data_IF_501847278051
#
_entry.id   IF_501847278051
#
_cell.length_a   1.000
_cell.length_b   1.000
_cell.length_c   1.000
_cell.angle_alpha   90.00
_cell.angle_beta   90.00
_cell.angle_gamma   90.00
#
_symmetry.space_group_name_H-M   'P 1'
#
loop_
_entity.id
_entity.type
_entity.pdbx_description
1 polymer ?
#
# COMPACT_ATOMS: atom_id res chain seq x y z
N UNK A 1 -12.85 18.24 -17.55
CA UNK A 1 -13.57 17.75 -16.74
C UNK A 1 -13.60 16.43 -16.63
N UNK A 2 -13.86 15.51 -15.57
CA UNK A 2 -13.51 14.14 -15.84
C UNK A 2 -15.01 13.42 -16.25
N UNK A 3 -15.27 12.53 -17.09
CA UNK A 3 -16.59 11.95 -17.37
C UNK A 3 -17.46 11.55 -16.72
N UNK A 4 -16.67 10.75 -15.34
CA UNK A 4 -17.48 10.34 -13.86
C UNK A 4 -17.80 11.30 -13.50
N UNK A 5 -17.27 12.86 -13.17
CA UNK A 5 -18.05 13.75 -12.56
C UNK A 5 -19.39 14.30 -12.99
N UNK A 6 -19.11 14.63 -14.22
CA UNK A 6 -20.26 15.20 -15.34
C UNK A 6 -21.49 13.83 -14.93
N UNK A 7 -21.37 12.75 -15.39
CA UNK A 7 -22.36 11.37 -14.79
C UNK A 7 -22.94 11.74 -13.25
N UNK A 8 -22.22 12.04 -12.78
CA UNK A 8 -22.61 12.36 -11.19
C UNK A 8 -23.78 13.68 -11.34
N UNK A 9 -22.97 14.74 -11.78
CA UNK A 9 -24.22 15.63 -11.36
C UNK A 9 -25.48 15.50 -12.25
N UNK A 10 -25.39 14.62 -13.32
CA UNK A 10 -26.90 14.47 -13.89
C UNK A 10 -27.80 13.51 -13.31
N UNK A 11 -26.84 12.18 -12.52
CA UNK A 11 -27.83 11.57 -11.57
C UNK A 11 -28.20 12.46 -10.38
N UNK A 12 -27.24 13.17 -9.53
CA UNK A 12 -28.18 14.30 -8.60
C UNK A 12 -29.05 14.70 -9.23
N UNK A 13 -28.98 15.46 -9.99
CA UNK A 13 -30.39 15.88 -10.50
C UNK A 13 -31.19 15.47 -11.16
N UNK A 14 -31.36 14.01 -11.08
CA UNK A 14 -32.58 13.60 -11.46
C UNK A 14 -33.07 13.29 -10.18
N UNK A 15 -31.99 12.65 -9.13
CA UNK A 15 -32.75 12.27 -7.61
C UNK A 15 -33.03 13.27 -6.95
N UNK A 16 -32.71 14.56 -7.37
CA UNK A 16 -33.47 15.76 -6.76
C UNK A 16 -34.70 16.10 -7.69
N UNK A 17 -34.94 15.45 -9.06
CA UNK A 17 -36.30 16.18 -9.56
C UNK A 17 -37.54 14.59 -9.02
N UNK A 18 -36.60 13.58 -8.29
CA UNK A 18 -37.42 12.49 -7.65
C UNK A 18 -37.63 12.64 -6.55
N UNK A 19 -37.03 13.50 -5.86
CA UNK A 19 -37.19 13.99 -4.38
C UNK A 19 -38.34 14.97 -4.23
N UNK A 20 -38.49 15.90 -4.88
CA UNK A 20 -39.58 17.03 -5.09
C UNK A 20 -40.58 16.28 -5.66
N UNK A 21 -41.28 14.70 -6.25
CA UNK A 21 -42.07 13.98 -6.33
C UNK A 21 -42.61 13.58 -5.14
N UNK A 22 -41.91 12.89 -5.09
CA UNK A 22 -41.85 11.29 -3.97
C UNK A 22 -40.58 11.31 -2.91
N UNK A 23 -40.81 11.61 -2.08
CA UNK A 23 -39.64 11.36 -0.77
C UNK A 23 -39.06 9.91 -0.26
N UNK A 24 -40.50 8.76 -0.49
CA UNK A 24 -40.18 7.54 -0.31
C UNK A 24 -39.70 7.18 -1.48
N UNK A 25 -39.80 7.45 -2.44
CA UNK A 25 -39.21 6.66 -3.90
C UNK A 25 -37.51 7.31 -4.04
N UNK A 26 -37.38 8.65 -3.36
CA UNK A 26 -36.21 9.32 -3.91
C UNK A 26 -35.48 8.12 -2.28
N UNK A 27 -35.48 7.46 -1.37
CA UNK A 27 -35.28 7.09 -0.27
C UNK A 27 -34.75 5.58 -0.91
N UNK A 28 -35.61 4.83 -1.34
CA UNK A 28 -35.84 3.59 -2.77
C UNK A 28 -34.70 3.88 -3.30
N UNK A 29 -34.80 5.06 -4.48
CA UNK A 29 -33.25 5.01 -5.30
C UNK A 29 -31.80 5.33 -4.89
N UNK A 30 -32.15 5.52 -3.52
CA UNK A 30 -30.46 5.78 -2.83
C UNK A 30 -30.23 4.78 -2.08
N UNK A 31 -31.12 3.71 -1.49
CA UNK A 31 -30.92 2.55 -1.40
C UNK A 31 -30.73 1.04 -2.35
N UNK A 32 -30.80 1.46 -3.89
CA UNK A 32 -30.20 0.51 -4.29
C UNK A 32 -29.05 0.21 -4.59
N UNK A 33 -29.00 -1.15 -5.08
CA UNK A 33 -27.25 -1.54 -4.64
C UNK A 33 -26.26 -1.14 -5.70
N UNK A 34 -27.17 -0.90 -6.79
CA UNK A 34 -25.95 -0.45 -7.86
C UNK A 34 -25.52 1.23 -7.86
N UNK A 35 -26.36 1.65 -6.67
CA UNK A 35 -25.90 3.57 -6.48
C UNK A 35 -24.62 3.64 -6.29
N UNK A 36 -23.62 4.32 -6.69
CA UNK A 36 -21.99 4.52 -6.53
C UNK A 36 -22.08 5.79 -4.97
N UNK A 37 -21.30 5.58 -3.87
CA UNK A 37 -21.07 5.79 -3.21
C UNK A 37 -21.15 7.44 -2.85
N UNK A 38 -20.26 7.87 -4.32
CA UNK A 38 -20.28 9.58 -4.90
C UNK A 38 -21.83 10.08 -4.72
N UNK A 39 -23.00 9.11 -5.08
CA UNK A 39 -24.18 9.73 -4.61
C UNK A 39 -24.39 10.29 -4.18
N UNK A 40 -24.74 8.90 -2.87
CA UNK A 40 -25.14 9.64 -1.53
C UNK A 40 -24.31 10.52 -0.99
N UNK A 41 -22.80 10.49 -1.22
CA UNK A 41 -22.17 11.87 -0.69
C UNK A 41 -22.84 13.15 -1.49
N UNK A 42 -23.00 13.40 -2.08
CA UNK A 42 -23.42 14.93 -3.08
C UNK A 42 -25.30 14.89 -2.24
N UNK A 43 -25.33 13.65 -2.32
CA UNK A 43 -26.51 13.68 -1.93
C UNK A 43 -27.49 13.94 -0.22
N UNK A 44 -26.01 13.93 0.49
CA UNK A 44 -25.88 14.04 2.19
C UNK A 44 -26.65 15.60 2.44
N UNK A 45 -26.90 16.81 1.86
CA UNK A 45 -27.29 17.92 2.41
C UNK A 45 -29.32 18.01 2.02
N UNK A 46 -29.48 16.93 1.35
CA UNK A 46 -31.08 16.85 0.74
C UNK A 46 -31.24 15.39 1.78
N UNK A 47 -30.41 14.61 1.87
CA UNK A 47 -30.76 13.33 2.69
C UNK A 47 -31.42 14.07 4.77
N UNK A 48 -30.49 15.56 5.10
CA UNK A 48 -30.64 16.47 5.94
C UNK A 48 -31.56 17.27 5.74
N UNK A 49 -32.28 18.21 4.87
CA UNK A 49 -33.29 18.66 4.31
C UNK A 49 -34.44 18.29 4.30
N UNK A 50 -34.73 16.97 3.97
CA UNK A 50 -35.65 16.04 3.54
C UNK A 50 -36.23 14.97 4.86
N UNK A 51 -35.15 15.14 5.69
CA UNK A 51 -34.84 14.11 6.82
C UNK A 51 -35.34 12.69 6.06
N UNK A 52 -34.55 11.92 5.02
CA UNK A 52 -34.71 11.38 4.54
C UNK A 52 -33.46 9.40 5.39
N UNK A 53 -32.79 10.19 6.49
CA UNK A 53 -31.92 9.39 7.17
C UNK A 53 -32.40 7.98 7.62
N UNK A 54 -33.90 8.56 8.27
CA UNK A 54 -34.94 6.84 9.13
C UNK A 54 -35.00 5.90 7.59
N UNK A 55 -35.08 6.63 6.07
CA UNK A 55 -35.84 5.79 5.47
C UNK A 55 -34.23 4.94 4.60
N UNK A 56 -33.21 5.35 5.09
CA UNK A 56 -31.69 4.62 4.35
C UNK A 56 -31.33 3.46 5.14
N UNK A 57 -31.44 2.49 4.14
CA UNK A 57 -31.00 1.15 4.59
C UNK A 57 -29.43 0.90 5.27
N UNK A 58 -29.40 -0.21 5.93
CA UNK A 58 -28.46 -0.16 6.68
C UNK A 58 -26.74 0.49 5.88
N UNK A 59 -26.64 -0.31 4.71
CA UNK A 59 -25.16 0.58 4.41
C UNK A 59 -25.50 1.83 4.03
N UNK A 60 -26.16 2.48 3.32
CA UNK A 60 -26.10 4.11 3.50
C UNK A 60 -26.67 4.87 4.36
N UNK A 61 -27.24 4.44 6.02
CA UNK A 61 -26.89 4.78 7.31
C UNK A 61 -25.34 4.76 7.40
N UNK A 62 -24.71 3.63 7.83
CA UNK A 62 -23.32 3.34 7.81
C UNK A 62 -22.14 4.61 7.32
N UNK A 63 -22.91 4.48 5.85
CA UNK A 63 -21.89 5.17 4.63
C UNK A 63 -22.36 6.85 5.09
N UNK A 64 -23.15 7.25 5.68
CA UNK A 64 -23.49 8.34 5.99
C UNK A 64 -22.82 9.07 7.47
N UNK A 65 -22.82 7.71 8.01
CA UNK A 65 -22.41 8.39 9.81
C UNK A 65 -20.45 8.56 9.67
N UNK A 66 -20.07 7.59 8.53
CA UNK A 66 -18.98 7.10 8.07
C UNK A 66 -18.32 8.65 7.54
N UNK A 67 -19.30 9.71 6.56
CA UNK A 67 -18.83 10.87 6.50
C UNK A 67 -19.11 11.80 7.35
N UNK A 68 -20.16 11.60 8.20
CA UNK A 68 -20.06 12.63 9.30
C UNK A 68 -18.93 12.74 10.53
N UNK A 69 -18.56 11.39 10.57
CA UNK A 69 -17.18 11.32 11.54
C UNK A 69 -15.79 11.56 11.35
N UNK A 70 -15.36 12.02 10.08
CA UNK A 70 -14.44 12.43 9.35
C UNK A 70 -14.64 13.77 8.98
N UNK A 71 -15.58 14.60 8.86
CA UNK A 71 -15.70 15.77 9.22
C UNK A 71 -16.03 16.37 10.49
N UNK A 72 -16.25 15.71 11.41
CA UNK A 72 -15.85 16.21 12.82
C UNK A 72 -14.50 15.76 13.44
N UNK A 73 -13.26 15.21 12.36
CA UNK A 73 -12.00 15.22 12.96
C UNK A 73 -11.83 13.98 13.21
N UNK A 74 -12.31 12.97 13.65
CA UNK A 74 -11.85 11.79 14.15
C UNK A 74 -11.60 11.01 13.15
N UNK A 75 -10.61 11.31 13.15
CA UNK A 75 -9.40 10.04 12.25
C UNK A 75 -9.56 8.00 13.02
N UNK A 76 -10.43 8.12 14.12
CA UNK A 76 -9.91 7.19 15.29
C UNK A 76 -11.45 6.68 14.39
N UNK A 77 -12.00 5.93 13.64
CA UNK A 77 -12.78 5.14 13.51
C UNK A 77 -13.25 4.02 14.20
N UNK A 78 -14.00 4.03 15.49
CA UNK A 78 -14.20 3.07 16.30
C UNK A 78 -15.01 1.90 16.14
N UNK A 79 -14.45 1.26 15.00
CA UNK A 79 -15.84 -0.09 14.40
C UNK A 79 -15.18 -1.38 14.88
N UNK A 80 -16.50 -2.30 15.73
CA UNK A 80 -15.87 -3.30 15.92
C UNK A 80 -15.59 -3.91 14.32
N UNK A 81 -14.75 -5.26 14.08
CA UNK A 81 -14.57 -5.79 13.22
C UNK A 81 -15.57 -6.73 12.49
N UNK A 82 -16.60 -5.89 11.95
CA UNK A 82 -17.67 -6.68 11.59
C UNK A 82 -17.75 -6.75 10.02
N UNK A 83 -17.77 -7.93 9.67
CA UNK A 83 -17.58 -8.71 7.72
C UNK A 83 -18.65 -7.43 7.19
N UNK A 84 -19.46 -7.26 7.57
CA UNK A 84 -20.64 -6.45 7.35
C UNK A 84 -20.12 -4.94 6.96
N UNK A 85 -19.77 -4.40 7.74
CA UNK A 85 -19.24 -3.08 7.96
C UNK A 85 -17.96 -2.96 6.48
N UNK A 86 -17.13 -3.99 6.38
CA UNK A 86 -15.85 -4.36 6.11
C UNK A 86 -16.15 -3.74 4.35
N UNK A 87 -17.76 -4.82 4.04
CA UNK A 87 -17.82 -4.52 2.58
C UNK A 87 -18.50 -3.41 2.27
N UNK A 88 -19.14 -2.11 3.16
CA UNK A 88 -19.99 -1.51 3.45
C UNK A 88 -18.54 -0.61 2.82
N UNK A 89 -17.60 -0.63 3.12
CA UNK A 89 -16.30 0.29 3.74
C UNK A 89 -15.56 0.48 1.94
N UNK A 90 -15.78 -1.16 1.55
CA UNK A 90 -15.24 -1.85 0.55
C UNK A 90 -15.93 -1.22 -1.03
N UNK A 91 -16.80 -0.92 -0.98
CA UNK A 91 -18.07 -0.44 -1.29
C UNK A 91 -18.09 1.42 -1.00
N UNK A 92 -17.69 1.82 -0.39
CA UNK A 92 -16.94 3.23 -0.53
C UNK A 92 -16.08 3.29 -1.24
N UNK A 93 -15.08 2.36 -0.89
CA UNK A 93 -13.77 2.71 -1.97
C UNK A 93 -14.16 2.42 -3.59
N UNK A 94 -14.11 1.56 -3.50
CA UNK A 94 -14.37 0.91 -5.00
C UNK A 94 -14.77 1.97 -5.86
N UNK A 95 -16.57 2.17 -5.46
CA UNK A 95 -17.67 2.65 -6.01
C UNK A 95 -16.93 4.67 -6.05
N UNK A 96 -16.25 5.27 -4.75
CA UNK A 96 -15.73 6.15 -4.79
C UNK A 96 -14.54 6.69 -6.01
N UNK A 97 -13.53 6.03 -5.45
CA UNK A 97 -12.42 6.00 -6.51
C UNK A 97 -12.34 6.50 -8.01
N UNK A 98 -14.03 6.01 -8.68
CA UNK A 98 -13.77 6.39 -9.86
C UNK A 98 -14.29 7.97 -9.92
N UNK A 99 -14.47 8.54 -8.81
CA UNK A 99 -14.88 9.87 -8.85
C UNK A 99 -13.72 10.59 -7.71
N UNK A 100 -12.90 10.40 -7.84
CA UNK A 100 -11.16 11.14 -7.39
C UNK A 100 -11.31 11.95 -8.20
N UNK A 101 -10.77 13.46 -6.82
CA UNK A 101 -10.98 14.68 -7.45
C UNK A 101 -12.35 15.38 -7.07
N UNK A 102 -13.20 14.69 -7.02
CA UNK A 102 -14.71 15.33 -6.79
C UNK A 102 -14.68 16.65 -5.65
N UNK A 103 -14.02 16.44 -4.64
CA UNK A 103 -13.94 17.37 -3.95
C UNK A 103 -12.81 17.22 -2.96
N UNK A 104 -11.83 17.85 -2.35
CA UNK A 104 -11.42 17.77 -1.05
C UNK A 104 -11.14 16.65 0.22
N UNK A 105 -12.66 16.82 0.49
CA UNK A 105 -13.66 16.45 1.88
C UNK A 105 -14.04 14.93 1.68
N UNK A 106 -14.08 14.32 -0.13
CA UNK A 106 -14.78 13.08 -0.60
C UNK A 106 -13.27 12.75 -0.72
N UNK A 107 -12.27 13.12 -1.45
CA UNK A 107 -11.00 12.29 -1.24
C UNK A 107 -10.01 11.98 0.29
N UNK A 108 -10.83 12.71 1.05
CA UNK A 108 -10.09 12.24 2.62
C UNK A 108 -10.91 11.08 2.43
N UNK A 109 -11.80 11.09 2.32
CA UNK A 109 -12.93 9.84 2.78
C UNK A 109 -12.92 8.81 2.25
N UNK A 110 -12.72 8.67 1.03
CA UNK A 110 -11.45 7.46 0.43
C UNK A 110 -10.42 7.30 0.92
N UNK A 111 -9.59 7.94 1.22
CA UNK A 111 -8.49 7.68 1.78
C UNK A 111 -8.14 7.27 3.05
N UNK A 112 -9.34 7.75 3.93
CA UNK A 112 -9.49 7.24 5.09
C UNK A 112 -10.14 5.76 5.26
N UNK A 113 -10.59 5.57 4.01
CA UNK A 113 -11.65 4.54 3.80
C UNK A 113 -10.75 3.31 3.63
N UNK A 114 -9.88 3.56 2.55
CA UNK A 114 -8.43 2.95 2.62
C UNK A 114 -7.72 2.16 3.47
N UNK A 115 -7.05 3.91 4.54
CA UNK A 115 -6.70 3.29 5.52
C UNK A 115 -7.24 2.19 6.56
N UNK A 116 -8.31 2.64 6.79
CA UNK A 116 -8.92 1.13 7.73
C UNK A 116 -8.86 -0.18 7.22
N UNK A 117 -9.43 0.24 5.63
CA UNK A 117 -9.58 -1.16 5.14
C UNK A 117 -8.01 -2.11 5.25
N UNK A 118 -7.19 -1.44 4.87
CA UNK A 118 -5.65 -1.77 5.03
C UNK A 118 -5.25 -2.17 6.52
N UNK A 119 -5.49 -1.61 7.08
CA UNK A 119 -4.93 -1.30 9.06
C UNK A 119 -5.70 -1.98 10.06
N UNK A 120 -7.52 -2.09 9.62
CA UNK A 120 -7.78 -2.45 10.83
C UNK A 120 -8.04 -4.19 10.08
N UNK A 121 -8.81 -4.12 8.83
CA UNK A 121 -9.47 -5.39 8.16
C UNK A 121 -8.48 -5.65 7.18
N UNK A 122 -7.31 -5.42 7.70
CA UNK A 122 -6.16 -6.86 6.41
C UNK A 122 -6.48 -6.73 5.45
N UNK A 123 -7.71 -6.24 4.31
CA UNK A 123 -8.24 -6.24 3.34
C UNK A 123 -6.85 -5.75 1.78
N UNK A 124 -6.25 -6.88 2.29
CA UNK A 124 -5.07 -6.65 0.62
C UNK A 124 -5.71 -6.18 -0.58
N UNK A 125 -6.89 -6.80 -0.65
CA UNK A 125 -7.71 -6.72 -2.34
C UNK A 125 -7.27 -5.21 -2.82
N UNK A 126 -7.76 -4.23 -1.79
CA UNK A 126 -7.65 -2.83 -2.56
C UNK A 126 -6.07 -2.75 -2.55
N UNK A 127 -5.01 -2.77 -2.27
CA UNK A 127 -3.62 -2.23 -1.98
C UNK A 127 -3.52 -1.65 -3.86
N UNK A 128 -3.71 -2.71 -4.73
CA UNK A 128 -3.47 -2.15 -6.36
C UNK A 128 -4.33 -1.30 -6.71
N UNK A 129 -5.61 -0.85 -6.49
CA UNK A 129 -6.58 0.35 -6.40
C UNK A 129 -6.02 1.81 -5.70
N UNK A 130 -5.26 1.48 -4.52
CA UNK A 130 -4.73 2.39 -3.81
C UNK A 130 -3.51 3.37 -4.32
N UNK A 131 -2.59 1.96 -4.55
CA UNK A 131 -1.42 2.55 -5.36
C UNK A 131 -2.04 3.24 -6.89
N UNK A 132 -2.75 2.87 -7.52
CA UNK A 132 -3.27 3.43 -8.53
C UNK A 132 -3.64 5.20 -8.07
N UNK A 133 -4.71 5.20 -6.99
CA UNK A 133 -5.21 6.63 -6.70
C UNK A 133 -3.21 7.68 -6.90
N UNK A 134 -2.46 7.26 -5.86
CA UNK A 134 -1.48 7.63 -5.80
C UNK A 134 -0.45 8.29 -6.43
N UNK A 135 -0.84 7.61 -7.68
CA UNK A 135 -0.06 7.60 -8.70
C UNK A 135 -1.05 8.59 -9.92
N UNK A 136 -2.16 8.32 -9.73
CA UNK A 136 -3.17 9.22 -10.60
C UNK A 136 -3.10 10.91 -9.94
N UNK A 137 -3.23 10.77 -8.41
CA UNK A 137 -2.84 12.13 -7.90
C UNK A 137 -1.87 12.79 -7.82
N UNK A 138 -0.51 11.86 -8.37
CA UNK A 138 0.84 12.22 -8.47
C UNK A 138 0.75 13.11 -9.24
N UNK A 139 0.26 12.95 -10.54
CA UNK A 139 0.32 13.41 -11.68
C UNK A 139 -0.23 14.94 -11.77
N UNK A 140 -1.72 14.54 -10.82
CA UNK A 140 -2.35 16.24 -10.66
C UNK A 140 -1.72 17.18 -9.66
N UNK A 141 -0.68 16.32 -8.99
CA UNK A 141 0.37 17.81 -7.65
C UNK A 141 -0.93 17.60 -6.42
N UNK A 142 -1.59 16.49 -6.23
CA UNK A 142 -2.23 16.60 -5.63
C UNK A 142 -2.12 15.61 -4.28
N UNK A 143 -2.15 16.24 -2.89
CA UNK A 143 -1.77 15.38 -1.76
C UNK A 143 -2.09 13.60 -2.00
N UNK A 144 -0.83 12.97 -1.28
CA UNK A 144 -1.50 11.51 -1.55
C UNK A 144 -0.65 11.11 -0.32
N UNK A 145 0.17 11.92 0.60
CA UNK A 145 0.67 11.10 1.67
C UNK A 145 0.12 10.38 2.98
N UNK A 146 -0.94 10.66 3.07
CA UNK A 146 -1.54 9.39 3.90
C UNK A 146 -2.22 8.63 3.60
N UNK A 147 -2.66 8.60 1.88
CA UNK A 147 -2.59 7.31 1.33
C UNK A 147 -1.45 6.12 0.72
N UNK A 148 -0.24 6.78 0.54
CA UNK A 148 0.84 6.40 0.68
C UNK A 148 1.34 5.68 2.14
N UNK A 149 0.67 6.16 3.41
CA UNK A 149 1.29 5.62 4.54
C UNK A 149 0.37 4.66 4.90
N UNK A 150 -0.96 4.14 4.12
CA UNK A 150 -2.00 3.62 4.32
C UNK A 150 -1.20 2.10 3.65
N UNK A 151 -0.93 2.42 2.28
CA UNK A 151 -0.45 1.44 1.66
C UNK A 151 0.72 0.74 1.94
N UNK A 152 1.71 1.00 2.64
CA UNK A 152 3.08 0.99 3.44
C UNK A 152 3.00 -0.05 4.54
N UNK A 153 1.75 0.85 5.19
CA UNK A 153 1.33 0.11 6.43
C UNK A 153 0.39 -1.43 6.06
N UNK A 154 0.39 -1.84 5.43
CA UNK A 154 0.17 -3.49 4.96
C UNK A 154 1.16 -4.47 5.56
N UNK A 155 2.10 -3.67 5.59
CA UNK A 155 3.44 -4.51 5.85
C UNK A 155 3.41 -5.62 4.92
N UNK A 156 3.57 -5.50 3.40
CA UNK A 156 3.43 -6.85 2.83
C UNK A 156 4.35 -6.14 1.43
N UNK A 157 5.37 -7.26 1.17
CA UNK A 157 6.62 -6.70 0.26
C UNK A 157 5.74 -6.65 -1.05
N UNK A 158 4.45 -7.38 -1.28
CA UNK A 158 3.87 -6.94 -2.24
C UNK A 158 3.62 -5.64 -3.34
N UNK A 159 3.27 -4.56 -2.05
CA UNK A 159 3.48 -3.46 -2.60
C UNK A 159 4.21 -2.63 -3.40
N UNK A 160 6.12 -3.18 -3.48
CA UNK A 160 6.68 -2.83 -3.83
C UNK A 160 6.29 -3.31 -5.64
N UNK A 161 6.36 -4.38 -5.50
CA UNK A 161 6.17 -5.05 -6.88
C UNK A 161 5.03 -4.20 -7.62
N UNK A 162 3.77 -3.97 -7.04
CA UNK A 162 3.00 -2.72 -7.76
C UNK A 162 3.27 -1.28 -7.83
N UNK A 163 4.19 -1.20 -7.04
CA UNK A 163 5.01 -0.14 -7.34
C UNK A 163 6.00 -0.08 -8.30
N UNK A 164 6.51 -1.18 -8.64
CA UNK A 164 7.28 -1.28 -9.84
C UNK A 164 6.97 -1.27 -10.92
N UNK A 165 5.53 -1.31 -11.23
CA UNK A 165 4.66 -1.35 -12.63
C UNK A 165 5.07 -0.18 -13.22
N UNK A 166 5.05 0.80 -12.14
CA UNK A 166 5.00 1.87 -12.66
C UNK A 166 6.30 2.52 -12.93
N UNK A 167 7.36 1.82 -13.18
CA UNK A 167 8.81 2.20 -13.76
C UNK A 167 8.52 1.77 -15.29
N UNK A 168 7.37 1.12 -15.39
CA UNK A 168 7.45 1.13 -17.07
C UNK A 168 6.23 2.13 -17.94
N UNK A 169 5.88 2.75 -17.10
CA UNK A 169 4.99 4.25 -17.09
C UNK A 169 5.28 4.70 -18.13
N UNK A 170 5.18 5.72 -19.27
CA UNK A 170 5.50 6.53 -20.14
C UNK A 170 5.57 8.50 -19.78
N UNK A 171 5.01 7.95 -18.74
CA UNK A 171 4.87 9.17 -17.87
C UNK A 171 6.11 9.33 -17.14
N UNK A 172 6.79 10.60 -16.88
CA UNK A 172 8.30 10.98 -16.37
C UNK A 172 7.75 10.80 -14.55
N UNK A 173 6.62 11.57 -14.19
CA UNK A 173 6.42 11.77 -12.70
C UNK A 173 5.98 10.56 -12.17
N UNK A 174 5.22 9.80 -13.11
CA UNK A 174 5.25 8.56 -12.20
C UNK A 174 6.77 7.72 -12.21
N UNK A 175 7.09 7.35 -13.21
CA UNK A 175 8.70 6.77 -13.20
C UNK A 175 9.43 7.96 -11.67
N UNK A 176 9.49 8.67 -11.64
CA UNK A 176 9.86 9.66 -10.56
C UNK A 176 9.38 9.30 -9.07
N UNK A 177 8.06 9.01 -8.96
CA UNK A 177 7.40 8.82 -7.71
C UNK A 177 7.70 7.03 -7.71
N UNK A 178 7.64 6.49 -8.49
CA UNK A 178 8.15 5.30 -8.06
C UNK A 178 9.30 5.34 -7.80
N UNK A 179 10.31 5.37 -8.40
CA UNK A 179 11.80 5.42 -7.76
C UNK A 179 12.04 5.98 -6.43
N UNK A 180 11.33 7.05 -5.99
CA UNK A 180 11.10 7.48 -4.94
C UNK A 180 11.02 6.56 -4.05
N UNK A 181 9.50 5.76 -4.20
CA UNK A 181 9.06 5.09 -3.41
C UNK A 181 9.45 3.94 -3.08
N UNK A 182 10.62 3.44 -4.36
CA UNK A 182 11.34 2.12 -4.13
C UNK A 182 12.54 2.15 -3.91
N UNK A 183 13.20 3.88 -3.21
CA UNK A 183 13.93 4.36 -2.95
C UNK A 183 15.43 3.72 -3.93
N UNK A 184 15.12 3.95 -5.06
CA UNK A 184 15.75 3.11 -6.25
C UNK A 184 16.67 4.82 -7.11
N UNK A 185 17.51 5.11 -7.65
CA UNK A 185 17.99 6.46 -8.38
C UNK A 185 16.92 6.22 -9.52
N UNK A 186 16.59 7.51 -9.62
CA UNK A 186 15.94 8.35 -10.92
C UNK A 186 16.98 8.62 -12.32
N UNK A 187 16.91 7.58 -12.97
CA UNK A 187 17.73 8.40 -14.61
C UNK A 187 16.84 8.30 -15.31
N UNK A 188 16.61 9.42 -16.26
CA UNK A 188 15.76 9.67 -16.90
C UNK A 188 16.25 8.79 -18.65
N UNK A 189 17.27 8.58 -18.99
CA UNK A 189 18.57 8.38 -19.83
C UNK A 189 18.47 6.64 -19.79
N UNK A 190 17.83 5.79 -18.63
CA UNK A 190 17.76 4.72 -18.74
C UNK A 190 16.40 4.13 -19.33
N UNK A 191 16.70 2.90 -19.83
CA UNK A 191 15.71 2.45 -20.14
C UNK A 191 14.90 1.43 -19.04
N UNK A 192 13.09 2.06 -19.76
CA UNK A 192 12.46 1.26 -18.24
C UNK A 192 12.19 0.27 -18.25
N UNK A 193 12.35 -0.79 -19.31
CA UNK A 193 11.90 -2.38 -19.09
C UNK A 193 13.53 -2.56 -18.59
N UNK A 194 14.47 -1.67 -18.44
CA UNK A 194 15.36 -2.35 -17.78
C UNK A 194 15.72 -2.34 -16.31
N UNK A 195 15.08 -0.81 -16.33
CA UNK A 195 15.17 -0.65 -14.70
C UNK A 195 14.08 -1.48 -13.77
N UNK A 196 13.00 -1.94 -14.59
CA UNK A 196 11.82 -2.82 -14.08
C UNK A 196 12.15 -4.10 -13.45
N UNK A 197 13.24 -4.37 -15.16
CA UNK A 197 13.87 -6.05 -14.63
C UNK A 197 14.75 -5.83 -13.46
N UNK A 198 15.77 -5.18 -13.70
CA UNK A 198 16.29 -4.95 -12.90
C UNK A 198 16.20 -4.95 -11.31
N UNK A 199 15.28 -4.13 -10.68
CA UNK A 199 14.25 -4.28 -9.65
C UNK A 199 13.35 -5.24 -9.45
N UNK A 200 12.74 -5.91 -10.32
CA UNK A 200 12.28 -7.45 -10.08
C UNK A 200 13.10 -8.52 -9.74
N UNK A 201 14.17 -8.32 -10.12
CA UNK A 201 15.29 -9.53 -10.04
C UNK A 201 15.72 -9.30 -8.42
N UNK A 202 16.47 -7.67 -7.89
CA UNK A 202 16.01 -7.81 -6.59
C UNK A 202 15.20 -7.89 -5.52
N UNK A 203 14.23 -7.88 -6.01
CA UNK A 203 12.89 -7.86 -4.86
C UNK A 203 12.99 -9.54 -5.16
N UNK A 204 12.68 -10.25 -6.43
CA UNK A 204 12.87 -11.52 -6.11
C UNK A 204 13.67 -12.08 -5.24
N UNK A 205 15.21 -11.58 -4.86
CA UNK A 205 15.96 -12.25 -4.71
C UNK A 205 16.32 -11.32 -2.70
N UNK A 206 15.32 -10.84 -2.65
CA UNK A 206 15.11 -10.27 -1.13
C UNK A 206 14.08 -10.09 -0.61
N UNK A 207 13.05 -10.26 -1.13
CA UNK A 207 11.69 -10.55 -0.63
C UNK A 207 11.79 -11.17 0.88
N UNK A 208 12.05 -12.39 0.88
CA UNK A 208 11.74 -12.82 2.12
C UNK A 208 12.63 -12.23 3.49
N UNK A 209 13.63 -11.28 2.92
CA UNK A 209 14.30 -10.55 3.73
C UNK A 209 13.94 -9.27 4.35
N UNK A 210 12.95 -8.88 3.57
CA UNK A 210 12.64 -7.39 3.62
C UNK A 210 11.79 -7.14 4.63
N UNK A 211 12.07 -6.00 5.73
CA UNK A 211 11.28 -5.78 6.61
C UNK A 211 10.43 -4.35 5.85
N UNK A 212 9.56 -4.23 5.57
CA UNK A 212 8.59 -3.50 5.24
C UNK A 212 8.05 -2.87 6.40
N UNK A 213 8.54 -1.27 7.08
CA UNK A 213 8.46 -0.86 8.29
C UNK A 213 7.88 0.51 8.52
N UNK A 214 7.56 0.47 9.38
CA UNK A 214 6.87 2.19 10.01
C UNK A 214 7.78 3.61 10.29
N UNK A 215 8.96 3.06 9.36
CA UNK A 215 9.79 4.36 8.99
C UNK A 215 9.05 5.39 8.98
N UNK A 216 9.75 6.61 9.72
CA UNK A 216 8.51 7.91 9.64
C UNK A 216 8.21 8.55 8.26
N UNK A 217 6.72 8.23 8.11
CA UNK A 217 6.56 8.98 7.03
C UNK A 217 6.22 10.57 7.29
N UNK A 218 5.63 10.57 8.82
CA UNK A 218 5.63 12.12 9.03
C UNK A 218 6.48 13.09 9.30
N UNK A 219 7.72 12.07 9.16
CA UNK A 219 9.04 13.39 9.76
C UNK A 219 10.43 13.28 8.67
N UNK A 220 9.89 12.96 7.27
CA UNK A 220 11.25 12.69 6.42
C UNK A 220 10.38 13.13 4.88
N UNK A 221 10.65 13.90 4.40
CA UNK A 221 10.46 14.22 3.07
C UNK A 221 11.02 12.96 1.95
N UNK A 222 11.51 11.99 2.43
CA UNK A 222 12.31 10.56 1.87
C UNK A 222 11.98 9.47 3.06
N UNK A 223 10.86 8.65 2.95
CA UNK A 223 10.59 8.05 3.88
C UNK A 223 11.18 6.83 3.60
N UNK A 224 12.49 5.78 3.98
CA UNK A 224 12.99 4.67 3.56
C UNK A 224 11.50 3.67 4.10
N UNK A 225 10.53 3.04 3.28
CA UNK A 225 9.72 2.49 3.12
C UNK A 225 9.42 1.03 3.37
N UNK A 226 10.81 0.46 3.06
CA UNK A 226 11.28 -0.83 3.24
C UNK A 226 13.33 -1.01 3.59
N UNK A 227 13.28 -2.12 4.16
CA UNK A 227 14.98 -2.36 4.63
C UNK A 227 15.33 -4.06 4.25
N UNK A 228 16.54 -4.73 4.03
CA UNK A 228 16.56 -5.59 3.72
C UNK A 228 17.38 -5.66 4.90
N UNK A 229 16.87 -6.58 5.84
CA UNK A 229 17.92 -7.47 6.92
C UNK A 229 18.79 -8.41 6.37
N UNK A 230 20.34 -7.27 6.73
CA UNK A 230 21.17 -8.32 6.06
C UNK A 230 21.45 -9.68 6.84
N UNK A 231 21.04 -9.62 7.91
CA UNK A 231 21.73 -10.74 9.14
C UNK A 231 20.55 -11.53 8.97
N UNK A 232 19.34 -11.52 8.56
CA UNK A 232 18.28 -13.07 8.00
C UNK A 232 18.69 -13.55 6.37
N UNK A 233 19.01 -12.58 5.67
CA UNK A 233 19.67 -12.48 4.42
C UNK A 233 20.99 -13.17 4.77
N UNK A 234 21.78 -12.99 5.55
CA UNK A 234 23.45 -14.09 6.04
C UNK A 234 22.77 -15.56 6.60
N UNK A 235 21.31 -15.42 7.03
CA UNK A 235 20.91 -16.77 7.93
C UNK A 235 20.29 -17.69 6.84
N UNK A 236 20.02 -16.56 5.29
CA UNK A 236 18.86 -17.16 4.64
C UNK A 236 17.61 -17.77 5.39
N UNK A 237 17.62 -17.00 6.35
CA UNK A 237 15.94 -17.12 6.61
C UNK A 237 15.12 -16.10 6.72
N UNK A 238 13.68 -16.64 6.79
CA UNK A 238 12.73 -15.18 6.26
C UNK A 238 12.86 -14.47 7.95
N UNK A 239 11.99 -13.12 7.18
CA UNK A 239 12.14 -12.52 8.37
C UNK A 239 10.97 -12.61 9.40
N UNK A 240 9.87 -13.52 8.68
CA UNK A 240 8.71 -14.24 9.33
C UNK A 240 8.95 -15.35 10.59
N UNK A 241 10.76 -15.49 10.23
CA UNK A 241 10.85 -16.88 11.71
C UNK A 241 12.01 -16.13 12.31
N UNK A 242 11.11 -15.70 13.57
CA UNK A 242 12.16 -15.36 14.64
C UNK A 242 12.61 -16.33 15.32
N UNK A 243 12.96 -17.38 15.08
CA UNK A 243 13.46 -18.40 15.78
C UNK A 243 15.11 -18.25 15.46
N UNK A 244 15.85 -17.88 16.14
CA UNK A 244 17.17 -17.75 16.20
C UNK A 244 17.90 -18.72 17.33
N UNK A 245 18.97 -19.85 16.98
CA UNK A 245 19.64 -20.69 17.65
C UNK A 245 20.52 -20.13 18.66
N UNK A 246 21.12 -20.38 19.54
CA UNK A 246 22.25 -19.58 20.40
C UNK A 246 23.52 -19.56 19.69
N UNK A 247 23.50 -20.52 18.88
CA UNK A 247 24.80 -20.33 17.81
C UNK A 247 24.85 -19.38 17.03
N UNK A 248 23.50 -19.33 16.00
CA UNK A 248 23.27 -18.29 14.96
C UNK A 248 22.97 -17.15 15.92
N UNK A 249 22.82 -17.00 16.89
CA UNK A 249 22.74 -15.39 17.70
C UNK A 249 24.21 -15.01 17.52
N UNK A 250 25.17 -15.57 18.27
CA UNK A 250 26.87 -15.43 18.20
C UNK A 250 27.44 -14.96 17.14
N UNK A 251 27.13 -15.82 15.87
CA UNK A 251 26.80 -15.14 14.51
C UNK A 251 26.58 -14.10 13.91
N UNK A 252 25.39 -14.14 14.22
CA UNK A 252 25.41 -12.25 14.26
C UNK A 252 25.65 -11.21 15.04
N UNK A 253 25.73 -11.44 16.30
CA UNK A 253 26.38 -10.62 16.56
C UNK A 253 28.33 -10.36 16.36
N UNK A 254 28.86 -11.53 15.95
CA UNK A 254 30.51 -11.60 14.93
C UNK A 254 29.62 -10.51 13.80
N UNK A 255 29.04 -11.18 12.96
CA UNK A 255 28.47 -10.46 11.35
C UNK A 255 28.13 -8.69 11.69
N UNK A 256 27.51 -8.42 12.53
CA UNK A 256 26.81 -7.33 13.08
C UNK A 256 28.21 -6.52 13.21
N UNK A 257 29.75 -6.69 13.62
CA UNK A 257 30.80 -5.75 13.97
C UNK A 257 31.58 -5.87 12.75
N UNK A 258 30.98 -6.43 11.35
CA UNK A 258 32.03 -6.11 9.96
C UNK A 258 31.46 -4.84 9.66
N UNK A 259 32.47 -4.61 8.69
CA UNK A 259 32.00 -3.28 7.68
C UNK A 259 30.90 -3.76 6.76
N UNK A 260 30.50 -2.74 5.79
CA UNK A 260 29.52 -2.82 5.42
C UNK A 260 29.27 -3.62 3.66
N UNK A 261 30.91 -3.54 3.15
CA UNK A 261 30.72 -3.97 1.73
C UNK A 261 31.04 -5.28 2.39
N UNK A 262 31.95 -5.84 3.26
CA UNK A 262 31.85 -7.38 3.98
C UNK A 262 30.75 -8.25 4.52
N UNK A 263 29.90 -7.42 5.22
CA UNK A 263 28.40 -7.76 5.07
C UNK A 263 27.62 -7.78 4.04
N UNK A 264 27.78 -7.28 3.11
CA UNK A 264 27.17 -7.09 1.42
C UNK A 264 27.76 -8.66 0.89
N UNK A 265 28.71 -8.70 0.82
CA UNK A 265 29.79 -9.78 0.09
C UNK A 265 29.19 -10.93 0.70
N UNK A 266 29.24 -11.30 2.31
CA UNK A 266 29.06 -12.38 2.64
C UNK A 266 27.38 -12.87 2.64
N UNK A 267 26.54 -11.72 2.58
CA UNK A 267 25.06 -11.61 2.39
C UNK A 267 24.88 -12.51 1.03
N UNK A 268 25.29 -12.14 -0.05
CA UNK A 268 25.21 -12.35 -1.16
C UNK A 268 25.65 -13.98 -1.44
N UNK A 269 26.87 -14.28 -0.99
CA UNK A 269 27.83 -15.63 -1.53
C UNK A 269 26.57 -16.69 -0.21
N UNK A 270 26.31 -16.30 0.48
CA UNK A 270 25.31 -17.07 1.48
C UNK A 270 24.00 -17.18 0.80
N UNK A 271 23.71 -16.45 0.64
CA UNK A 271 22.07 -16.73 -0.19
C UNK A 271 22.04 -17.59 -1.98
N UNK A 272 22.83 -17.06 -2.57
CA UNK A 272 23.31 -18.26 -3.80
C UNK A 272 23.93 -19.57 -3.43
N UNK A 273 24.88 -19.71 -2.37
CA UNK A 273 24.65 -21.07 -1.83
C UNK A 273 23.55 -22.09 -1.35
N UNK A 274 22.94 -21.17 -0.69
CA UNK A 274 21.74 -22.10 -0.24
C UNK A 274 20.60 -22.44 -1.03
N UNK A 275 21.04 -21.12 -1.99
CA UNK A 275 19.72 -21.45 -3.38
C UNK A 275 20.66 -23.25 -4.23
N UNK A 276 21.70 -22.84 -4.19
CA UNK A 276 22.21 -23.52 -5.02
C UNK A 276 22.51 -25.05 -4.14
N UNK A 277 22.81 -25.32 -3.47
CA UNK A 277 23.11 -26.21 -2.61
C UNK A 277 23.04 -25.96 -1.02
N UNK A 278 22.04 -26.44 -0.59
CA UNK A 278 21.36 -26.20 1.02
C UNK A 278 22.49 -26.90 1.76
N UNK A 279 23.05 -27.93 1.34
CA UNK A 279 24.20 -29.26 2.34
C UNK A 279 25.23 -28.39 2.49
N UNK A 280 25.68 -28.02 1.19
CA UNK A 280 27.19 -27.37 1.17
C UNK A 280 27.20 -26.07 2.14
N UNK A 281 25.88 -25.25 2.29
CA UNK A 281 25.37 -23.87 2.51
C UNK A 281 25.22 -24.16 4.25
N UNK A 282 24.84 -25.16 4.86
CA UNK A 282 25.03 -25.83 5.93
C UNK A 282 26.06 -25.73 6.67
N UNK A 283 27.47 -26.73 6.22
CA UNK A 283 28.71 -26.69 6.57
C UNK A 283 29.34 -25.47 5.90
N UNK A 284 29.30 -24.91 5.31
CA UNK A 284 29.75 -23.01 5.13
C UNK A 284 29.21 -22.49 6.27
N UNK A 285 28.26 -22.24 6.98
CA UNK A 285 27.60 -21.34 7.91
C UNK A 285 28.40 -21.70 9.10
N UNK A 286 28.26 -22.92 9.59
CA UNK A 286 28.94 -24.02 10.61
C UNK A 286 30.64 -23.40 10.58
N UNK A 287 30.94 -22.83 9.80
CA UNK A 287 32.81 -22.12 9.86
C UNK A 287 32.74 -21.35 10.71
N UNK A 288 34.03 -21.04 11.16
CA UNK A 288 34.08 -19.69 11.63
C UNK A 288 34.75 -18.22 11.00
N UNK A 289 33.96 -17.22 11.15
CA UNK A 289 33.52 -16.49 9.96
C UNK A 289 34.64 -15.75 9.47
N UNK A 290 35.77 -16.04 10.03
CA UNK A 290 37.02 -15.91 9.41
C UNK A 290 37.34 -16.93 8.16
N UNK A 291 36.83 -18.23 8.08
CA UNK A 291 37.10 -18.95 7.51
C UNK A 291 35.79 -19.06 6.35
N UNK A 292 34.59 -18.54 6.66
CA UNK A 292 33.63 -17.77 5.45
C UNK A 292 34.29 -16.78 4.89
N UNK A 293 34.99 -15.74 5.55
CA UNK A 293 34.82 -14.47 4.31
C UNK A 293 36.34 -15.16 3.63
N UNK A 294 37.23 -15.32 4.36
CA UNK A 294 37.94 -16.21 3.10
C UNK A 294 37.92 -17.01 1.90
N UNK A 295 36.73 -17.89 2.42
CA UNK A 295 35.95 -19.06 1.38
C UNK A 295 35.38 -17.98 0.20
N UNK A 296 34.61 -16.92 0.52
CA UNK A 296 33.68 -16.33 -0.21
C UNK A 296 34.55 -15.19 -0.75
N UNK A 297 35.68 -14.73 -0.36
CA UNK A 297 36.67 -14.35 -1.48
C UNK A 297 37.39 -15.28 -2.57
N UNK A 298 37.30 -16.21 -1.96
CA UNK A 298 38.23 -17.39 -3.11
C UNK A 298 37.05 -17.67 -4.11
N UNK A 299 35.73 -17.67 -3.51
CA UNK A 299 34.58 -17.94 -4.46
C UNK A 299 33.85 -16.89 -4.96
N UNK A 300 34.72 -16.34 -5.01
CA UNK A 300 34.04 -14.71 -5.46
C UNK A 300 34.29 -14.05 -6.62
N UNK A 301 34.92 -15.29 -7.98
CA UNK A 301 35.42 -14.83 -9.00
C UNK A 301 35.09 -16.09 -9.52
N UNK A 302 33.85 -16.24 -9.88
CA UNK A 302 33.15 -16.81 -10.84
C UNK A 302 32.04 -16.40 -10.81
#
# INVERSE_FOLDING_TARGET
MDRAIYRLRNLKERFTEVLYRDRNYAAQVLNHSTVPFALLYVSIPEIEAYNLYEKLNHRNKYAYDFCSEIAGGSSNFKQEKSPREKEIIRWIFRSGIVYDGLDSRFDRIIDVAAAVLIRQFNDLTILKPAIDIVFRRNKKGSFNHDLIWAVFSAHRPEVLKFIAEYLLSPDVRDRQLACRLLNIGFDNGQDNRTAYKKFISWLNENIKYINVGDFCQQLTSNPATYEVSLENKYLCKSVSNNLVTVDEEEKIRQFANLDDETKQMLCNYSNRLYRANRAQWRKWISLPLYRQIESTRRGGYE
#
